data_IF_755117662779
#
_entry.id   IF_755117662779
#
_cell.length_a   1.000
_cell.length_b   1.000
_cell.length_c   1.000
_cell.angle_alpha   90.00
_cell.angle_beta   90.00
_cell.angle_gamma   90.00
#
_symmetry.space_group_name_H-M   'P 1'
#
loop_
_entity.id
_entity.type
_entity.pdbx_description
1 polymer ?
#
# COMPACT_ATOMS: atom_id res chain seq x y z
N UNK A 1 -22.81 6.49 -6.39
CA UNK A 1 -21.28 6.56 -7.18
C UNK A 1 -20.78 8.15 -6.62
N UNK A 2 -19.40 7.66 -6.05
CA UNK A 2 -19.00 8.83 -6.04
C UNK A 2 -18.10 9.23 -7.20
N UNK A 3 -18.87 10.52 -8.03
CA UNK A 3 -18.58 11.27 -8.84
C UNK A 3 -17.49 12.00 -8.95
N UNK A 4 -17.00 12.71 -7.71
CA UNK A 4 -16.25 13.14 -7.53
C UNK A 4 -14.38 12.74 -7.35
N UNK A 5 -15.06 11.63 -7.01
CA UNK A 5 -13.32 10.82 -7.05
C UNK A 5 -13.32 10.48 -8.57
N UNK A 6 -14.19 10.21 -9.15
CA UNK A 6 -13.46 9.52 -10.38
C UNK A 6 -13.68 10.80 -12.06
N UNK A 7 -14.11 11.75 -11.71
CA UNK A 7 -13.87 13.30 -12.25
C UNK A 7 -12.29 13.37 -11.52
N UNK A 8 -11.85 13.65 -10.28
CA UNK A 8 -10.57 13.91 -10.09
C UNK A 8 -9.26 13.16 -10.66
N UNK A 9 -9.76 11.32 -10.91
CA UNK A 9 -8.90 10.73 -11.47
C UNK A 9 -8.57 11.06 -12.70
N UNK A 10 -9.71 10.97 -13.70
CA UNK A 10 -9.60 11.38 -15.14
C UNK A 10 -9.02 12.90 -15.56
N UNK A 11 -9.25 14.04 -14.18
CA UNK A 11 -8.66 15.29 -14.34
C UNK A 11 -7.27 14.78 -14.48
N UNK A 12 -6.62 14.14 -13.10
CA UNK A 12 -5.25 13.84 -12.88
C UNK A 12 -4.76 13.49 -14.35
N UNK A 13 -5.34 11.96 -15.22
CA UNK A 13 -5.49 11.41 -16.13
C UNK A 13 -4.85 12.29 -17.80
N UNK A 14 -5.62 13.51 -17.27
CA UNK A 14 -5.81 14.12 -18.58
C UNK A 14 -4.93 15.22 -18.83
N UNK A 15 -4.09 15.42 -17.50
CA UNK A 15 -2.62 16.37 -17.61
C UNK A 15 -1.50 15.58 -18.01
N UNK A 16 -1.97 14.08 -17.98
CA UNK A 16 -0.36 13.20 -18.62
C UNK A 16 -0.24 12.97 -16.59
N UNK A 17 -0.80 13.13 -16.41
CA UNK A 17 -0.27 12.30 -14.19
C UNK A 17 -0.66 10.90 -14.34
N UNK A 18 0.68 9.96 -13.70
CA UNK A 18 0.00 8.97 -13.05
C UNK A 18 -1.15 8.89 -11.74
N UNK A 19 -2.78 8.98 -11.75
CA UNK A 19 -3.23 9.09 -10.93
C UNK A 19 -2.82 7.55 -9.80
N UNK A 20 -3.16 8.11 -8.60
CA UNK A 20 -3.23 7.35 -7.70
C UNK A 20 -3.63 7.49 -6.31
N UNK A 21 -3.95 6.48 -5.49
CA UNK A 21 -5.00 6.53 -4.78
C UNK A 21 -4.68 6.13 -3.11
N UNK A 22 -5.13 6.72 -2.13
CA UNK A 22 -4.21 6.25 -0.59
C UNK A 22 -5.39 5.78 -0.19
N UNK A 23 -5.69 4.63 0.89
CA UNK A 23 -6.71 4.01 1.52
C UNK A 23 -7.06 3.98 3.06
N UNK A 24 -7.96 4.61 3.37
CA UNK A 24 -8.26 4.76 5.08
C UNK A 24 -8.82 3.80 5.18
N UNK A 25 -9.92 3.40 4.03
CA UNK A 25 -10.97 1.97 4.36
C UNK A 25 -10.54 0.90 3.22
N UNK A 26 -9.47 0.32 3.41
CA UNK A 26 -8.86 -0.45 2.24
C UNK A 26 -9.75 -1.61 1.54
N UNK A 27 -10.69 -2.27 2.69
CA UNK A 27 -11.50 -3.34 1.73
C UNK A 27 -12.49 -2.68 0.93
N UNK A 28 -13.04 -1.74 1.38
CA UNK A 28 -14.49 -0.43 0.88
C UNK A 28 -13.49 -0.09 -0.19
N UNK A 29 -12.89 0.42 0.01
CA UNK A 29 -11.80 1.71 -1.56
C UNK A 29 -11.62 0.47 -2.31
N UNK A 30 -10.84 -0.39 -1.83
CA UNK A 30 -9.98 -1.33 -3.18
C UNK A 30 -11.51 -2.13 -3.50
N UNK A 31 -12.81 -2.61 -3.35
CA UNK A 31 -13.43 -3.03 -3.80
C UNK A 31 -13.90 -1.74 -4.77
N UNK A 32 -14.51 -0.99 -4.18
CA UNK A 32 -14.86 0.22 -5.05
C UNK A 32 -14.15 0.77 -6.12
N UNK A 33 -13.06 0.50 -6.58
CA UNK A 33 -12.00 0.75 -7.52
C UNK A 33 -12.34 -0.20 -8.26
N UNK A 34 -11.97 -1.47 -7.69
CA UNK A 34 -12.29 -2.40 -9.03
C UNK A 34 -13.67 -2.95 -9.62
N UNK A 35 -14.47 -2.57 -9.20
CA UNK A 35 -15.77 -2.76 -9.38
C UNK A 35 -16.24 -1.69 -10.29
N UNK A 36 -15.64 -0.11 -10.76
CA UNK A 36 -15.55 0.39 -11.12
C UNK A 36 -14.49 0.68 -12.09
N UNK A 37 -13.67 -0.24 -12.05
CA UNK A 37 -12.16 -0.08 -13.08
C UNK A 37 -11.87 1.24 -13.49
N UNK A 38 -11.89 1.88 -11.99
CA UNK A 38 -10.82 2.79 -11.94
C UNK A 38 -9.74 3.10 -12.59
N UNK A 39 -9.16 4.34 -13.66
CA UNK A 39 -7.72 4.68 -14.24
C UNK A 39 -6.82 4.87 -13.16
N UNK A 40 -6.81 4.44 -11.62
CA UNK A 40 -5.85 4.25 -10.76
C UNK A 40 -4.84 2.96 -10.97
N UNK A 41 -3.15 3.24 -11.10
CA UNK A 41 -2.23 2.59 -11.49
C UNK A 41 -1.54 2.21 -10.02
N UNK A 42 -1.27 3.50 -9.30
CA UNK A 42 -0.81 3.18 -7.85
C UNK A 42 -1.53 3.41 -6.51
N UNK A 43 -1.49 2.52 -6.11
CA UNK A 43 -1.97 2.09 -4.40
C UNK A 43 -1.36 2.43 -3.14
N UNK A 44 -1.59 3.07 -2.92
CA UNK A 44 -1.25 3.47 -1.46
C UNK A 44 -2.21 2.79 0.27
N UNK A 45 -1.50 2.05 0.35
CA UNK A 45 -2.41 0.38 1.22
C UNK A 45 -1.88 0.26 2.23
N UNK A 46 -2.73 0.33 4.16
CA UNK A 46 -2.29 -0.12 5.04
C UNK A 46 -1.92 -1.45 5.15
N UNK A 47 -0.66 -1.87 5.37
CA UNK A 47 -0.50 -3.18 5.20
C UNK A 47 0.54 -3.35 5.98
N UNK A 48 0.21 -4.68 6.90
CA UNK A 48 1.14 -5.25 8.06
C UNK A 48 0.72 -6.40 8.69
N UNK A 49 1.63 -6.87 9.08
CA UNK A 49 1.34 -8.93 9.25
C UNK A 49 0.31 -8.36 10.98
N UNK A 50 0.16 -7.42 11.37
CA UNK A 50 -0.69 -7.55 12.72
C UNK A 50 -2.21 -6.53 11.98
N UNK A 51 -2.25 -6.49 10.62
CA UNK A 51 -4.25 -6.12 10.31
C UNK A 51 -4.28 -5.07 10.59
N UNK A 52 -3.43 -4.12 11.51
CA UNK A 52 -3.74 -2.70 11.85
C UNK A 52 -3.67 -2.01 10.50
N UNK A 53 -5.03 -0.98 10.82
CA UNK A 53 -5.47 -0.35 9.74
C UNK A 53 -6.01 -0.98 8.21
N UNK A 54 -5.77 -2.03 8.23
CA UNK A 54 -6.35 -3.10 6.65
C UNK A 54 -8.08 -3.18 6.95
N UNK A 55 -8.38 -3.13 8.11
CA UNK A 55 -9.93 -3.58 7.90
C UNK A 55 -10.24 -4.99 8.01
N UNK A 56 -10.50 -6.05 7.39
CA UNK A 56 -10.30 -7.24 7.05
C UNK A 56 -9.14 -7.36 6.46
N UNK A 57 -8.18 -8.19 7.46
CA UNK A 57 -6.62 -8.67 6.59
C UNK A 57 -7.00 -9.25 5.67
N UNK A 58 -7.33 -10.72 6.37
CA UNK A 58 -7.58 -11.77 5.21
C UNK A 58 -7.99 -11.38 3.91
N UNK A 59 -8.98 -10.52 3.81
CA UNK A 59 -9.65 -10.08 2.59
C UNK A 59 -8.60 -9.34 1.51
N UNK A 60 -8.16 -8.35 2.49
CA UNK A 60 -7.19 -7.25 1.68
C UNK A 60 -6.24 -7.97 1.39
N UNK A 61 -5.29 -8.82 1.91
CA UNK A 61 -4.37 -9.70 1.69
C UNK A 61 -4.75 -10.35 0.07
N UNK A 62 -5.69 -10.68 -0.49
CA UNK A 62 -6.35 -11.57 -1.38
C UNK A 62 -6.64 -10.35 -2.35
N UNK A 63 -7.11 -9.20 -1.85
CA UNK A 63 -7.74 -8.16 -2.84
C UNK A 63 -6.22 -7.76 -3.28
N UNK A 64 -5.16 -7.71 -2.49
CA UNK A 64 -3.91 -7.22 -3.00
C UNK A 64 -3.07 -8.05 -3.60
N UNK A 65 -3.02 -9.29 -3.52
CA UNK A 65 -2.35 -10.44 -4.06
C UNK A 65 -3.26 -11.51 -5.46
N UNK A 66 -4.30 -10.95 -5.73
CA UNK A 66 -5.33 -11.24 -6.82
C UNK A 66 -5.10 -10.18 -7.85
N UNK A 67 -4.80 -8.86 -7.96
CA UNK A 67 -4.79 -7.59 -8.25
C UNK A 67 -3.45 -7.41 -9.09
N UNK A 68 -2.62 -8.05 -10.15
CA UNK A 68 -1.69 -7.97 -10.66
C UNK A 68 -1.81 -6.22 -11.55
N UNK A 69 -2.61 -6.34 -12.09
CA UNK A 69 -3.00 -4.94 -13.03
C UNK A 69 -2.85 -3.33 -12.06
N UNK A 70 -2.54 -3.68 -10.51
CA UNK A 70 -2.14 -2.37 -9.75
C UNK A 70 -0.92 -2.47 -9.55
N UNK A 71 -0.06 -1.19 -8.89
CA UNK A 71 1.23 -0.85 -8.35
C UNK A 71 0.60 -1.03 -7.10
N UNK A 72 0.71 -1.94 -5.75
CA UNK A 72 0.89 -1.65 -4.72
C UNK A 72 1.73 -1.28 -3.79
N UNK A 73 1.90 -0.20 -2.81
CA UNK A 73 2.60 0.87 -2.37
C UNK A 73 1.98 0.28 -0.82
N UNK A 74 2.86 -0.35 0.24
CA UNK A 74 2.91 -0.67 1.89
C UNK A 74 3.02 0.81 2.35
N UNK A 75 1.91 1.32 2.98
CA UNK A 75 1.93 2.14 4.03
C UNK A 75 1.88 1.54 5.45
N UNK A 76 2.66 1.97 6.61
CA UNK A 76 2.19 1.93 7.39
C UNK A 76 2.41 0.53 8.43
N UNK A 77 3.67 0.06 7.51
CA UNK A 77 4.23 -1.61 7.24
C UNK A 77 4.96 -1.64 8.98
N UNK A 78 5.53 -1.01 9.33
CA UNK A 78 5.62 -1.23 10.90
C UNK A 78 4.93 -1.40 11.93
N UNK A 79 3.33 -1.28 11.70
CA UNK A 79 1.90 -1.28 12.59
C UNK A 79 2.04 -0.04 13.71
N UNK A 80 3.26 1.32 13.34
CA UNK A 80 2.89 2.60 13.72
C UNK A 80 4.28 2.05 15.06
N UNK A 81 5.36 1.68 14.61
CA UNK A 81 6.75 0.77 15.80
C UNK A 81 6.29 0.03 16.27
N UNK A 82 5.41 -0.79 15.98
CA UNK A 82 5.18 -2.14 17.20
C UNK A 82 5.74 -3.41 16.33
N UNK A 83 6.11 -3.20 15.13
CA UNK A 83 7.06 -3.96 14.85
C UNK A 83 8.56 -4.08 14.18
N UNK A 84 9.44 -4.65 14.53
CA UNK A 84 10.76 -4.53 13.89
C UNK A 84 10.51 -3.98 12.36
N UNK A 85 11.70 -3.50 11.02
CA UNK A 85 11.95 -3.59 9.93
C UNK A 85 12.13 -5.46 9.55
N UNK A 86 12.53 -6.15 10.13
CA UNK A 86 12.73 -7.47 9.60
C UNK A 86 11.27 -8.15 9.36
N UNK A 87 10.44 -8.19 10.40
CA UNK A 87 9.07 -8.66 10.89
C UNK A 87 8.29 -8.22 9.77
N UNK A 88 8.42 -6.86 9.43
CA UNK A 88 7.74 -6.21 8.54
C UNK A 88 7.90 -6.86 6.82
N UNK A 89 9.00 -6.30 7.15
CA UNK A 89 9.96 -6.85 5.42
C UNK A 89 9.08 -8.54 4.84
N UNK A 90 9.91 -9.16 6.05
CA UNK A 90 9.38 -10.82 5.56
C UNK A 90 7.98 -11.18 5.27
N UNK A 91 7.29 -10.49 6.00
CA UNK A 91 5.59 -10.29 5.92
C UNK A 91 5.23 -9.79 4.29
N UNK A 92 6.03 -8.43 3.95
CA UNK A 92 5.22 -7.91 2.78
C UNK A 92 6.00 -8.62 1.69
N UNK A 93 7.57 -9.25 1.79
CA UNK A 93 7.86 -10.28 0.86
C UNK A 93 7.07 -10.93 0.24
N UNK A 94 5.89 -11.50 0.82
CA UNK A 94 5.32 -12.54 0.84
C UNK A 94 3.92 -12.54 -0.05
N UNK A 95 3.63 -10.78 -0.38
CA UNK A 95 2.48 -10.56 -1.03
C UNK A 95 2.52 -9.51 -2.23
N UNK A 96 2.07 -9.10 -3.14
CA UNK A 96 2.02 -8.67 -4.22
C UNK A 96 2.08 -6.62 -3.70
N UNK A 97 3.15 -6.57 -3.21
CA UNK A 97 3.26 -5.33 -2.37
C UNK A 97 4.87 -4.89 -3.30
N UNK A 98 5.11 -4.02 -4.14
CA UNK A 98 6.07 -3.65 -4.95
C UNK A 98 7.23 -2.35 -3.98
N UNK A 99 6.44 -1.72 -3.18
CA UNK A 99 7.48 -0.87 -2.84
C UNK A 99 6.98 0.05 -1.72
N UNK A 100 7.24 0.23 -0.13
CA UNK A 100 7.19 0.05 1.03
C UNK A 100 7.48 2.31 1.37
N UNK A 101 6.70 2.28 2.25
CA UNK A 101 6.95 3.51 2.80
C UNK A 101 7.06 3.32 4.35
N UNK A 102 8.72 4.31 4.78
CA UNK A 102 8.55 4.09 6.55
C UNK A 102 8.51 5.50 6.89
N UNK A 103 7.94 5.98 7.54
CA UNK A 103 8.40 7.11 8.97
C UNK A 103 9.41 6.40 9.11
N UNK A 104 10.81 7.66 9.45
CA UNK A 104 11.66 7.44 10.80
C UNK A 104 11.72 9.04 11.16
N UNK A 105 12.18 8.87 12.03
CA UNK A 105 12.77 9.79 12.95
C UNK A 105 13.95 10.58 13.53
N UNK A 106 14.66 9.05 13.53
CA UNK A 106 16.47 9.65 13.84
C UNK A 106 16.83 8.79 12.80
N UNK A 107 18.52 9.03 12.80
CA UNK A 107 19.70 8.47 11.65
C UNK A 107 19.24 6.79 11.97
N UNK A 108 19.31 6.08 13.19
CA UNK A 108 19.65 5.12 13.42
C UNK A 108 18.38 4.39 12.92
N UNK A 109 17.31 4.46 13.02
CA UNK A 109 16.25 4.34 12.86
C UNK A 109 16.20 4.10 10.75
N UNK A 110 16.35 5.19 10.39
CA UNK A 110 17.31 5.21 9.11
C UNK A 110 18.14 4.16 8.61
N UNK A 111 18.99 3.86 9.36
CA UNK A 111 19.96 2.64 8.82
C UNK A 111 19.65 1.49 9.25
N UNK A 112 19.01 1.31 10.10
CA UNK A 112 18.33 -0.03 10.27
C UNK A 112 17.75 -0.59 9.43
N UNK A 113 16.40 0.71 9.09
CA UNK A 113 15.32 0.14 7.77
C UNK A 113 15.73 -0.09 6.75
N UNK A 114 16.71 0.69 6.24
CA UNK A 114 17.31 0.25 4.77
C UNK A 114 18.08 -0.62 4.68
N UNK A 115 19.25 -0.63 5.95
CA UNK A 115 19.85 -1.82 5.91
C UNK A 115 18.95 -3.40 5.51
N UNK A 116 18.24 -2.71 6.60
CA UNK A 116 17.40 -4.68 6.42
C UNK A 116 16.35 -4.69 5.13
N UNK A 117 16.13 -3.76 4.52
CA UNK A 117 15.16 -3.75 3.42
C UNK A 117 16.57 -4.35 2.53
N UNK A 118 17.49 -3.94 2.34
CA UNK A 118 18.34 -4.46 1.45
C UNK A 118 19.00 -5.66 1.33
N UNK A 119 18.95 -6.25 2.76
CA UNK A 119 19.21 -7.94 3.43
C UNK A 119 18.33 -8.64 2.51
N UNK A 120 16.56 -8.16 2.63
CA UNK A 120 15.60 -8.79 2.62
C UNK A 120 15.13 -8.79 0.96
N UNK A 121 15.42 -7.71 0.34
CA UNK A 121 14.81 -7.16 -1.00
C UNK A 121 15.62 -7.25 -1.96
N UNK A 122 17.18 -7.59 -1.86
CA UNK A 122 18.13 -7.83 -2.89
C UNK A 122 18.48 -9.17 -2.42
#
# INVERSE_FOLDING_TARGET
MDERLINLVEEISSLGIIPGVALHNPVKTMKFIIENNLNVKAILVPFNVNGLYMGNKEELEKLVDENDQYSFIGMKTLAVGKLSPQKAYEYIKQHNICAVTIGMVSIEEAKESTQTALNIFQ
#
